data_IF_617119553414
#
_entry.id   IF_617119553414
#
_cell.length_a   1.000
_cell.length_b   1.000
_cell.length_c   1.000
_cell.angle_alpha   90.00
_cell.angle_beta   90.00
_cell.angle_gamma   90.00
#
_symmetry.space_group_name_H-M   'P 1'
#
loop_
_entity.id
_entity.type
_entity.pdbx_description
1 polymer ?
#
# COMPACT_ATOMS: atom_id res chain seq x y z
N UNK A 1 -1.27 3.78 -22.51
CA UNK A 1 -1.44 3.68 -21.49
C UNK A 1 -3.16 2.35 -21.43
N UNK A 2 -3.61 1.57 -20.78
CA UNK A 2 -4.70 1.24 -21.15
C UNK A 2 -5.63 1.78 -20.33
N UNK A 3 -7.19 1.86 -20.97
CA UNK A 3 -8.10 2.94 -20.40
C UNK A 3 -8.68 2.31 -18.90
N UNK A 4 -8.18 2.92 -18.08
CA UNK A 4 -9.34 2.62 -16.94
C UNK A 4 -10.84 3.67 -17.28
N UNK A 5 -11.55 2.76 -17.46
CA UNK A 5 -12.99 3.00 -17.84
C UNK A 5 -13.98 3.44 -16.35
N UNK A 6 -14.06 3.05 -15.45
CA UNK A 6 -14.43 3.42 -14.12
C UNK A 6 -13.81 4.77 -13.43
N UNK A 7 -13.03 5.48 -13.93
CA UNK A 7 -12.44 7.01 -13.38
C UNK A 7 -11.58 6.62 -12.02
N UNK A 8 -11.87 7.14 -10.79
CA UNK A 8 -11.24 7.43 -10.03
C UNK A 8 -12.26 6.25 -8.93
N UNK A 9 -11.61 5.97 -8.21
CA UNK A 9 -12.29 5.07 -6.96
C UNK A 9 -13.16 5.87 -5.85
N UNK A 10 -12.39 7.26 -5.90
CA UNK A 10 -13.22 8.25 -5.06
C UNK A 10 -14.74 8.54 -5.97
N UNK A 11 -14.89 8.45 -7.67
CA UNK A 11 -16.38 8.45 -8.15
C UNK A 11 -16.05 7.70 -7.98
N UNK A 12 -16.06 6.38 -8.05
CA UNK A 12 -16.73 4.93 -8.12
C UNK A 12 -17.15 4.66 -6.29
N UNK A 13 -16.91 5.20 -4.92
CA UNK A 13 -17.39 5.33 -4.04
C UNK A 13 -18.68 6.53 -3.53
N UNK A 14 -18.76 7.37 -4.73
CA UNK A 14 -19.66 8.12 -4.46
C UNK A 14 -20.99 7.94 -5.38
N UNK A 15 -20.45 6.98 -6.20
CA UNK A 15 -21.80 6.52 -7.30
C UNK A 15 -22.46 5.29 -6.63
N UNK A 16 -21.83 4.17 -6.08
CA UNK A 16 -21.77 2.93 -5.63
C UNK A 16 -21.86 3.17 -4.37
N UNK A 17 -21.83 3.55 -3.66
CA UNK A 17 -21.92 3.94 -1.82
C UNK A 17 -20.77 3.21 -1.69
N UNK A 18 -21.01 2.37 -0.64
CA UNK A 18 -19.89 1.15 -0.18
C UNK A 18 -19.98 0.04 -0.46
N UNK A 19 -18.24 -0.47 -0.47
CA UNK A 19 -17.90 -1.76 -1.26
C UNK A 19 -17.99 -2.76 -0.03
N UNK A 20 -18.40 -4.04 -0.44
CA UNK A 20 -17.83 -5.13 0.69
C UNK A 20 -16.27 -4.63 0.76
N UNK A 21 -15.82 -5.72 2.11
CA UNK A 21 -14.47 -5.71 2.38
C UNK A 21 -14.01 -6.15 1.42
N UNK A 22 -14.03 -7.69 0.95
CA UNK A 22 -13.64 -8.48 -0.19
C UNK A 22 -13.58 -7.35 -1.23
N UNK A 23 -13.91 -6.64 -1.71
CA UNK A 23 -13.56 -5.77 -3.38
C UNK A 23 -12.72 -4.80 -2.30
N UNK A 24 -12.64 -3.87 -1.40
CA UNK A 24 -11.58 -3.10 -0.54
C UNK A 24 -10.28 -3.66 -0.16
N UNK A 25 -10.77 -5.05 0.40
CA UNK A 25 -9.21 -5.90 0.27
C UNK A 25 -8.39 -5.98 -1.08
N UNK A 26 -8.89 -6.23 -2.06
CA UNK A 26 -8.90 -6.65 -3.53
C UNK A 26 -8.14 -5.31 -4.09
N UNK A 27 -8.49 -4.07 -4.01
CA UNK A 27 -8.07 -2.65 -4.07
C UNK A 27 -6.42 -2.35 -3.63
N UNK A 28 -6.61 -2.90 -2.18
CA UNK A 28 -5.47 -2.15 -1.46
C UNK A 28 -4.73 -2.77 -1.71
N UNK A 29 -4.71 -4.69 -2.22
CA UNK A 29 -3.51 -5.34 -2.54
C UNK A 29 -2.78 -5.05 -3.57
N UNK A 30 -3.96 -4.65 -4.66
CA UNK A 30 -2.98 -3.99 -6.21
C UNK A 30 -2.55 -2.53 -5.81
N UNK A 31 -2.94 -1.65 -5.22
CA UNK A 31 -2.34 -0.14 -4.53
C UNK A 31 -1.10 -0.89 -3.95
N UNK A 32 -1.10 -1.18 -3.04
CA UNK A 32 0.24 -1.85 -1.91
C UNK A 32 1.50 -2.41 -2.94
N UNK A 33 0.73 -3.23 -4.15
CA UNK A 33 1.47 -3.76 -4.97
C UNK A 33 2.26 -2.93 -6.09
N UNK A 34 1.81 -1.30 -6.47
CA UNK A 34 1.90 -0.47 -6.63
C UNK A 34 2.72 0.10 -6.44
N UNK A 35 2.72 0.55 -5.28
CA UNK A 35 3.56 1.36 -4.46
C UNK A 35 5.03 0.08 -3.92
N UNK A 36 4.85 -1.09 -3.98
CA UNK A 36 5.80 -1.88 -3.69
C UNK A 36 6.60 -1.52 -4.89
N UNK A 37 6.39 -1.36 -6.33
CA UNK A 37 7.07 -1.64 -7.39
C UNK A 37 7.50 0.07 -7.45
N UNK A 38 7.17 1.38 -7.38
CA UNK A 38 7.35 2.53 -6.73
C UNK A 38 8.62 2.77 -5.83
N UNK A 39 8.34 2.04 -4.42
CA UNK A 39 9.33 2.12 -4.14
C UNK A 39 10.63 0.87 -4.25
N UNK A 40 10.64 0.11 -5.00
CA UNK A 40 11.46 -0.69 -5.58
C UNK A 40 12.73 0.30 -6.84
N UNK A 41 11.62 1.19 -7.24
CA UNK A 41 12.23 2.05 -8.10
C UNK A 41 12.79 3.92 -7.22
N UNK A 42 12.64 3.68 -6.34
CA UNK A 42 13.27 4.77 -5.81
C UNK A 42 12.04 6.07 -5.63
N UNK A 43 10.61 5.58 -6.13
CA UNK A 43 10.19 6.94 -5.62
C UNK A 43 8.96 6.02 -4.78
N UNK A 44 8.98 7.84 -4.35
CA UNK A 44 8.15 7.76 -3.60
C UNK A 44 6.48 8.70 -4.14
N UNK A 45 5.29 8.26 -4.14
CA UNK A 45 4.62 8.54 -4.59
C UNK A 45 3.91 10.32 -3.98
N UNK A 46 3.75 10.39 -2.49
CA UNK A 46 3.60 11.21 -1.34
C UNK A 46 1.93 11.49 -1.88
N UNK A 47 1.47 11.30 -2.66
CA UNK A 47 -0.39 11.39 -2.56
C UNK A 47 -1.02 10.38 -2.60
N UNK A 48 -1.30 9.51 -1.98
CA UNK A 48 -2.21 8.17 -2.16
C UNK A 48 -3.31 8.83 -1.41
N UNK A 49 -4.47 8.62 -2.28
CA UNK A 49 -5.59 8.98 -1.84
C UNK A 49 -6.84 8.36 -3.06
N UNK A 50 -7.89 8.23 -2.53
CA UNK A 50 -9.14 7.37 -3.98
C UNK A 50 -9.50 8.57 -5.01
N UNK A 51 -9.16 9.35 -5.23
CA UNK A 51 -9.33 10.38 -6.20
C UNK A 51 -7.94 9.95 -7.20
N UNK A 52 -6.81 9.69 -6.66
CA UNK A 52 -5.48 9.11 -7.52
C UNK A 52 -5.47 7.70 -7.80
N UNK A 53 -6.23 6.65 -7.05
CA UNK A 53 -6.34 5.54 -7.79
C UNK A 53 -7.16 5.51 -9.09
N UNK A 54 -7.00 5.34 -10.30
CA UNK A 54 -8.09 4.93 -11.20
C UNK A 54 -8.49 3.02 -11.61
N UNK A 55 -9.59 2.98 -11.50
CA UNK A 55 -9.84 1.86 -11.59
C UNK A 55 -11.34 1.31 -13.52
N UNK A 56 -10.72 0.21 -13.33
CA UNK A 56 -11.70 0.00 -14.62
C UNK A 56 -13.01 -1.16 -14.18
N UNK A 57 -13.54 -1.92 -15.31
CA UNK A 57 -14.56 -2.51 -14.97
C UNK A 57 -14.65 -3.94 -14.52
N UNK A 58 -12.73 -3.76 -14.41
CA UNK A 58 -12.26 -5.40 -14.11
C UNK A 58 -12.13 -5.62 -12.66
N UNK A 59 -12.36 -4.12 -11.81
CA UNK A 59 -11.41 -4.25 -10.80
C UNK A 59 -9.96 -4.52 -10.33
N UNK A 60 -9.63 -3.71 -11.55
CA UNK A 60 -7.97 -3.55 -11.78
C UNK A 60 -7.48 -1.97 -11.52
N UNK A 61 -6.55 -1.93 -10.60
CA UNK A 61 -6.31 -0.71 -10.27
C UNK A 61 -5.00 -0.07 -10.80
N UNK A 62 -5.01 0.92 -10.98
CA UNK A 62 -3.36 1.63 -11.03
C UNK A 62 -3.19 3.20 -10.60
N UNK A 63 -2.79 3.10 -9.96
CA UNK A 63 -1.82 4.58 -9.36
C UNK A 63 -1.50 5.74 -9.88
N UNK A 64 -2.20 7.16 -9.89
CA UNK A 64 -1.72 8.42 -10.65
C UNK A 64 -1.76 9.19 -10.22
N UNK A 65 -1.62 10.21 -10.94
CA UNK A 65 -0.83 11.74 -10.47
C UNK A 65 0.51 11.68 -9.91
N UNK A 66 1.42 11.94 -10.41
CA UNK A 66 3.07 11.99 -9.83
C UNK A 66 3.25 13.58 -9.48
N UNK A 67 2.02 14.41 -9.53
CA UNK A 67 2.21 15.67 -9.66
C UNK A 67 3.19 16.18 -8.76
N UNK A 68 3.91 15.07 -6.82
CA UNK A 68 4.65 15.63 -6.18
C UNK A 68 5.26 14.58 -6.00
N UNK A 69 5.27 13.33 -6.99
CA UNK A 69 6.54 12.36 -6.50
C UNK A 69 7.60 12.85 -6.52
N UNK A 70 8.29 11.81 -5.66
CA UNK A 70 9.92 12.18 -5.67
C UNK A 70 10.97 10.94 -5.63
N UNK A 71 11.47 11.57 -6.54
CA UNK A 71 12.92 10.15 -6.69
C UNK A 71 13.24 10.23 -5.35
N UNK A 72 13.41 9.58 -4.50
CA UNK A 72 13.86 9.49 -3.09
C UNK A 72 15.33 8.69 -3.12
N UNK A 73 16.29 9.04 -2.76
CA UNK A 73 17.55 8.21 -2.56
C UNK A 73 17.18 6.65 -1.94
N UNK A 74 17.28 5.23 -2.27
CA UNK A 74 17.18 4.02 -1.48
C UNK A 74 16.64 4.60 0.20
N UNK A 75 17.81 5.26 0.84
CA UNK A 75 18.22 5.65 1.96
C UNK A 75 16.59 6.40 2.69
N UNK A 76 16.39 7.13 1.85
CA UNK A 76 15.17 8.23 2.03
C UNK A 76 13.85 7.60 1.82
N UNK A 77 13.87 6.53 1.02
CA UNK A 77 12.43 5.50 1.38
C UNK A 77 12.20 5.08 2.67
N UNK A 78 12.98 4.29 3.52
CA UNK A 78 13.11 4.11 4.55
C UNK A 78 12.69 5.01 5.33
N UNK A 79 13.35 6.36 4.93
CA UNK A 79 12.60 7.28 6.22
C UNK A 79 11.73 8.32 6.38
N UNK A 80 10.51 7.58 5.07
CA UNK A 80 9.00 8.24 5.13
C UNK A 80 8.25 6.72 5.62
N UNK A 81 8.73 6.00 5.68
CA UNK A 81 8.04 4.69 6.27
C UNK A 81 8.08 5.05 8.35
N UNK A 82 6.75 4.59 8.74
CA UNK A 82 6.48 4.39 10.48
C UNK A 82 7.87 3.85 10.78
N UNK A 83 8.02 4.07 11.72
CA UNK A 83 9.32 3.79 12.45
C UNK A 83 8.37 2.15 12.96
N UNK A 84 7.81 1.73 13.58
CA UNK A 84 6.69 1.11 13.17
C UNK A 84 6.33 -0.71 12.39
N UNK A 85 6.70 0.42 11.25
CA UNK A 85 6.55 -0.80 10.01
C UNK A 85 7.71 -1.13 9.67
N UNK A 86 8.74 0.07 9.86
CA UNK A 86 9.85 -0.35 9.38
C UNK A 86 10.15 -1.74 10.12
N UNK A 87 10.16 -1.73 11.81
CA UNK A 87 10.32 -2.63 12.63
C UNK A 87 9.98 -3.98 12.07
N UNK A 88 8.29 -4.04 11.91
CA UNK A 88 7.86 -5.13 11.72
C UNK A 88 8.07 -6.03 10.17
N UNK A 89 8.49 -4.74 9.48
CA UNK A 89 8.92 -5.51 7.89
C UNK A 89 10.33 -6.11 8.71
N UNK A 90 11.42 -5.57 9.41
CA UNK A 90 12.50 -6.36 9.75
C UNK A 90 12.18 -7.39 10.31
N UNK A 91 11.03 -7.99 11.15
CA UNK A 91 10.80 -9.04 12.12
C UNK A 91 11.07 -9.84 11.05
N UNK A 92 9.76 -9.78 10.01
CA UNK A 92 9.00 -10.56 9.53
C UNK A 92 10.08 -11.21 8.21
N UNK A 93 11.22 -10.84 8.17
CA UNK A 93 11.85 -10.51 7.02
C UNK A 93 12.98 -11.68 7.38
N UNK A 94 13.46 -11.78 8.43
CA UNK A 94 14.90 -11.71 9.53
C UNK A 94 15.04 -13.39 8.73
N UNK A 95 16.18 -13.62 8.19
CA UNK A 95 16.95 -14.77 7.67
C UNK A 95 17.32 -15.67 8.84
N UNK A 96 17.87 -15.13 9.62
CA UNK A 96 18.59 -15.87 11.02
C UNK A 96 17.23 -16.56 12.09
N UNK A 97 17.10 -18.31 11.78
CA UNK A 97 16.12 -18.78 12.64
C UNK A 97 16.12 -18.43 13.97
N UNK A 98 16.63 -18.35 14.81
CA UNK A 98 16.86 -18.24 16.29
C UNK A 98 16.23 -16.35 16.00
N UNK A 99 16.53 -15.62 15.37
CA UNK A 99 16.01 -14.17 15.39
C UNK A 99 14.53 -14.01 14.59
N UNK A 100 13.81 -14.58 13.99
CA UNK A 100 12.97 -14.79 12.91
C UNK A 100 11.53 -15.17 14.00
N UNK A 101 11.04 -13.98 14.05
CA UNK A 101 9.57 -13.84 14.90
C UNK A 101 8.41 -15.01 14.43
N UNK A 102 7.82 -15.53 15.09
CA UNK A 102 7.01 -16.01 14.83
C UNK A 102 5.26 -15.72 14.35
N UNK A 103 4.77 -16.63 13.83
CA UNK A 103 3.94 -15.91 13.27
C UNK A 103 2.84 -15.23 14.87
N UNK A 104 2.54 -16.18 15.76
CA UNK A 104 2.01 -14.95 16.81
C UNK A 104 2.77 -13.88 17.61
N UNK A 105 4.07 -13.64 17.56
CA UNK A 105 5.13 -12.29 17.80
C UNK A 105 4.43 -11.63 16.96
N UNK A 106 4.32 -11.95 15.40
CA UNK A 106 4.32 -10.89 14.49
C UNK A 106 2.72 -10.13 14.43
N UNK A 107 1.58 -10.99 14.92
CA UNK A 107 0.33 -10.61 15.55
C UNK A 107 0.39 -9.82 16.48
N UNK A 108 1.29 -9.83 17.55
CA UNK A 108 1.50 -8.78 18.91
C UNK A 108 2.52 -7.93 18.36
N UNK A 109 3.26 -7.60 17.48
CA UNK A 109 3.77 -6.55 16.72
C UNK A 109 2.83 -4.81 16.77
N UNK A 110 3.60 -3.82 17.38
CA UNK A 110 2.79 -2.57 17.27
C UNK A 110 2.24 -2.10 16.17
N UNK A 111 3.00 -2.49 15.09
CA UNK A 111 2.23 -2.22 13.60
C UNK A 111 0.63 -2.58 13.49
N UNK A 112 0.49 -3.74 13.91
CA UNK A 112 -0.69 -4.95 13.55
C UNK A 112 -1.58 -4.53 15.23
N UNK A 113 -0.86 -4.84 16.60
CA UNK A 113 -1.66 -4.38 17.56
C UNK A 113 -2.60 -3.39 18.16
N UNK A 114 -1.69 -2.27 17.37
CA UNK A 114 -2.37 -1.16 17.21
C UNK A 114 -3.44 -0.27 16.39
N UNK A 115 -3.66 -1.18 15.21
CA UNK A 115 -4.92 -1.30 14.44
C UNK A 115 -6.52 -1.85 14.81
N UNK A 116 -6.54 -2.40 16.34
CA UNK A 116 -7.71 -2.46 17.02
C UNK A 116 -8.54 -3.64 16.42
N UNK A 117 -7.87 -5.02 16.58
CA UNK A 117 -8.43 -6.14 16.43
C UNK A 117 -8.99 -6.53 17.35
#
# INVERSE_FOLDING_TARGET
MEFMDSGSLEALLKDNGTFSEAKLAHVARQVLSGLKYLHTHNIAHNDIKPAHILVNSNMEVKIADFGISTRTAPAVLLSVLSLTFKSFIEASLQKEVGKRWTAGQLLRHPFLSNLGF
#
